data_IF_859193873491
#
_entry.id   IF_859193873491
#
_cell.length_a   1.000
_cell.length_b   1.000
_cell.length_c   1.000
_cell.angle_alpha   90.00
_cell.angle_beta   90.00
_cell.angle_gamma   90.00
#
_symmetry.space_group_name_H-M   'P 1'
#
loop_
_entity.id
_entity.type
_entity.pdbx_description
1 polymer ?
#
# COMPACT_ATOMS: atom_id res chain seq x y z
N UNK A 1 -18.35 13.65 -21.66
CA UNK A 1 -17.51 13.83 -22.56
C UNK A 1 -17.69 15.22 -22.81
N UNK A 2 -16.89 15.97 -22.79
CA UNK A 2 -16.82 17.41 -23.85
C UNK A 2 -16.04 17.97 -24.20
N UNK A 3 -16.69 16.98 -25.26
CA UNK A 3 -16.09 16.91 -26.42
C UNK A 3 -17.27 16.91 -27.27
N UNK A 4 -18.33 17.62 -26.25
CA UNK A 4 -19.66 17.68 -26.85
C UNK A 4 -18.96 18.79 -28.14
N UNK A 5 -19.81 18.00 -29.33
CA UNK A 5 -19.81 18.47 -30.48
C UNK A 5 -19.69 19.95 -30.66
N UNK A 6 -20.33 21.02 -29.69
CA UNK A 6 -20.79 21.91 -29.82
C UNK A 6 -19.90 22.79 -29.13
N UNK A 7 -19.66 22.72 -27.92
CA UNK A 7 -18.43 24.07 -27.48
C UNK A 7 -17.29 24.06 -27.76
N UNK A 8 -17.63 24.72 -28.99
CA UNK A 8 -16.29 26.11 -29.44
C UNK A 8 -15.93 27.06 -28.30
N UNK A 9 -14.71 26.81 -28.21
CA UNK A 9 -13.78 27.93 -27.34
C UNK A 9 -13.30 28.65 -28.37
N UNK A 10 -14.47 29.83 -28.27
CA UNK A 10 -13.45 31.04 -28.87
C UNK A 10 -12.23 31.78 -28.24
N UNK A 11 -11.23 31.20 -29.00
CA UNK A 11 -10.71 32.54 -28.81
C UNK A 11 -8.93 31.99 -28.03
N UNK A 12 -8.02 32.81 -27.39
CA UNK A 12 -6.87 31.93 -26.94
C UNK A 12 -7.01 30.87 -25.74
N UNK A 13 -7.96 30.99 -25.22
CA UNK A 13 -8.29 30.07 -23.90
C UNK A 13 -8.72 28.60 -24.38
N UNK A 14 -7.86 27.29 -24.24
CA UNK A 14 -7.72 26.42 -24.14
C UNK A 14 -8.30 26.21 -22.87
N UNK A 15 -9.38 24.97 -22.90
CA UNK A 15 -9.63 24.27 -21.63
C UNK A 15 -9.18 23.12 -21.43
N UNK A 16 -8.08 23.33 -20.29
CA UNK A 16 -7.44 22.25 -19.45
C UNK A 16 -8.52 21.10 -19.03
N UNK A 17 -8.83 19.93 -19.57
CA UNK A 17 -9.42 18.89 -19.04
C UNK A 17 -8.34 17.84 -18.29
N UNK A 18 -9.21 17.81 -17.09
CA UNK A 18 -8.18 16.58 -16.23
C UNK A 18 -7.92 15.63 -16.77
N UNK A 19 -6.98 14.91 -16.86
CA UNK A 19 -6.81 13.46 -17.80
C UNK A 19 -7.82 12.33 -17.54
N UNK A 20 -8.56 12.25 -16.19
CA UNK A 20 -9.61 11.36 -16.12
C UNK A 20 -11.09 12.02 -16.76
N UNK A 21 -11.29 12.94 -17.46
CA UNK A 21 -12.09 13.04 -17.90
C UNK A 21 -12.67 12.53 -18.68
N UNK A 22 -11.96 11.90 -19.53
CA UNK A 22 -12.32 10.56 -20.11
C UNK A 22 -12.72 9.46 -20.19
N UNK A 23 -12.43 9.15 -18.55
CA UNK A 23 -12.75 8.45 -17.53
C UNK A 23 -14.62 8.42 -17.76
N UNK A 24 -15.11 7.11 -18.01
CA UNK A 24 -16.88 7.43 -17.12
C UNK A 24 -16.92 7.62 -16.16
N UNK A 25 -17.89 8.09 -15.12
CA UNK A 25 -17.94 8.81 -14.37
C UNK A 25 -17.06 9.73 -13.12
N UNK A 26 -15.97 10.07 -14.00
CA UNK A 26 -14.90 10.46 -13.37
C UNK A 26 -15.85 12.41 -12.63
N UNK A 27 -16.42 12.02 -12.86
CA UNK A 27 -17.58 13.38 -12.49
C UNK A 27 -18.37 12.90 -11.20
N UNK A 28 -18.19 11.57 -11.18
CA UNK A 28 -19.31 10.76 -10.20
C UNK A 28 -19.07 11.53 -8.79
N UNK A 29 -20.03 11.74 -7.94
CA UNK A 29 -20.01 12.34 -6.05
C UNK A 29 -19.68 11.06 -5.18
N UNK A 30 -18.99 11.02 -4.65
CA UNK A 30 -18.96 10.09 -3.13
C UNK A 30 -18.98 10.61 -1.77
N UNK A 31 -20.36 10.00 -1.15
CA UNK A 31 -20.90 10.82 0.03
C UNK A 31 -20.60 9.45 0.70
N UNK A 32 -20.40 10.04 2.42
CA UNK A 32 -20.61 8.91 3.33
C UNK A 32 -22.36 8.40 3.61
N UNK A 33 -22.66 7.84 3.35
CA UNK A 33 -24.45 7.50 4.03
C UNK A 33 -23.95 6.64 5.43
N UNK A 34 -24.90 6.99 6.50
CA UNK A 34 -25.01 5.66 7.76
C UNK A 34 -26.21 4.74 7.11
N UNK A 35 -26.34 3.72 7.24
CA UNK A 35 -27.58 3.22 7.09
C UNK A 35 -27.99 2.44 8.45
N UNK A 36 -28.91 2.30 8.81
CA UNK A 36 -29.91 1.85 10.00
C UNK A 36 -30.26 0.26 9.09
N UNK A 37 -29.58 -1.04 10.20
CA UNK A 37 -30.34 -2.06 9.43
C UNK A 37 -31.47 -2.81 9.88
N UNK A 38 -31.72 -2.66 11.37
CA UNK A 38 -32.44 -2.48 11.91
C UNK A 38 -34.11 -1.86 11.52
N UNK A 39 -34.11 -0.55 10.97
CA UNK A 39 -35.24 0.21 10.20
C UNK A 39 -34.97 0.48 8.62
N UNK A 40 -33.87 0.45 8.03
CA UNK A 40 -34.14 0.47 6.57
C UNK A 40 -33.24 1.63 6.35
N UNK A 41 -33.37 2.86 7.34
CA UNK A 41 -33.03 4.27 7.02
C UNK A 41 -31.86 4.41 6.84
N UNK A 42 -31.45 5.48 6.05
CA UNK A 42 -29.95 6.08 5.68
C UNK A 42 -29.76 7.72 5.97
N UNK A 43 -29.13 7.87 6.47
CA UNK A 43 -28.58 9.37 6.67
C UNK A 43 -27.38 9.60 5.94
N UNK A 44 -27.58 10.64 5.33
CA UNK A 44 -26.27 11.31 4.30
C UNK A 44 -25.13 11.99 5.65
N UNK A 45 -24.19 11.44 5.80
CA UNK A 45 -23.34 11.85 6.52
C UNK A 45 -22.32 13.22 6.06
N UNK A 46 -22.16 13.13 4.70
CA UNK A 46 -21.02 14.42 4.44
C UNK A 46 -21.54 15.07 2.95
N UNK A 47 -21.51 16.50 2.50
CA UNK A 47 -21.65 17.25 2.33
C UNK A 47 -21.02 17.81 1.32
N UNK A 48 -21.54 18.60 0.15
CA UNK A 48 -20.03 19.51 -0.53
C UNK A 48 -19.60 19.00 -2.11
N UNK A 49 -18.83 19.60 -2.54
CA UNK A 49 -18.49 19.44 -3.99
C UNK A 49 -17.26 18.24 -4.22
N UNK A 50 -16.65 17.81 -3.12
CA UNK A 50 -15.39 16.70 -3.53
C UNK A 50 -16.31 15.77 -2.80
N UNK A 51 -15.47 14.87 -3.35
CA UNK A 51 -15.59 13.41 -2.79
C UNK A 51 -14.83 12.92 -1.72
N UNK A 52 -15.94 12.37 -0.73
CA UNK A 52 -15.27 11.63 0.29
C UNK A 52 -14.93 10.23 0.89
N UNK A 53 -13.92 9.65 1.27
CA UNK A 53 -13.92 8.30 1.22
C UNK A 53 -13.86 8.08 2.86
N UNK A 54 -14.33 6.91 3.56
CA UNK A 54 -14.25 6.51 4.27
C UNK A 54 -12.86 5.29 4.84
N UNK A 55 -11.42 6.01 5.02
CA UNK A 55 -10.59 5.28 5.38
C UNK A 55 -10.72 4.08 6.42
N UNK A 56 -11.27 4.40 7.78
CA UNK A 56 -10.98 3.87 8.88
C UNK A 56 -12.26 4.23 9.76
N UNK A 57 -12.48 3.24 10.79
CA UNK A 57 -14.02 3.81 11.75
C UNK A 57 -12.95 3.51 12.87
N UNK A 58 -13.20 4.62 14.37
CA UNK A 58 -12.18 4.96 15.73
C UNK A 58 -12.98 2.83 15.98
N UNK A 59 -11.88 2.58 17.24
CA UNK A 59 -12.06 1.24 17.68
C UNK A 59 -13.03 1.66 18.94
N UNK A 60 -13.72 2.79 19.13
CA UNK A 60 -14.85 2.75 19.86
C UNK A 60 -15.65 2.97 19.32
N UNK A 61 -15.40 3.14 17.66
CA UNK A 61 -16.77 3.46 16.68
C UNK A 61 -17.84 4.57 16.98
N UNK A 62 -17.23 5.55 17.58
CA UNK A 62 -17.52 7.29 17.70
C UNK A 62 -16.90 7.76 16.51
N UNK A 63 -16.10 7.77 15.79
CA UNK A 63 -15.55 8.46 14.90
C UNK A 63 -15.33 7.81 13.64
N UNK A 64 -15.23 8.39 12.10
CA UNK A 64 -15.16 7.94 11.11
C UNK A 64 -13.87 8.67 10.78
N UNK A 65 -12.82 8.38 9.94
CA UNK A 65 -11.53 8.51 9.56
C UNK A 65 -11.52 8.41 7.97
N UNK A 66 -12.04 9.85 7.57
CA UNK A 66 -12.08 10.28 6.31
C UNK A 66 -11.04 10.59 5.13
N UNK A 67 -11.16 10.58 4.15
CA UNK A 67 -10.13 11.45 3.03
C UNK A 67 -11.16 11.97 2.05
N UNK A 68 -10.62 13.28 1.66
CA UNK A 68 -11.02 13.83 0.67
C UNK A 68 -9.77 14.03 -0.17
N UNK A 69 -10.28 14.71 -1.81
CA UNK A 69 -9.17 15.10 -2.45
C UNK A 69 -9.84 15.90 -3.44
N UNK A 70 -8.95 16.79 -3.90
CA UNK A 70 -9.53 17.93 -5.15
C UNK A 70 -8.27 17.69 -6.15
N UNK A 71 -8.47 18.25 -7.53
CA UNK A 71 -7.36 18.64 -8.47
C UNK A 71 -6.90 19.62 -8.31
N UNK A 72 -5.41 19.98 -8.78
CA UNK A 72 -4.58 20.93 -8.93
C UNK A 72 -4.03 20.72 -9.64
N UNK A 73 -4.15 21.34 -11.25
CA UNK A 73 -3.75 21.41 -12.17
C UNK A 73 -2.60 22.45 -12.23
N UNK A 74 -1.89 22.97 -11.52
CA UNK A 74 -0.91 24.32 -11.26
C UNK A 74 0.57 23.30 -11.42
N UNK A 75 0.16 22.32 -10.23
CA UNK A 75 1.77 21.46 -9.80
C UNK A 75 1.92 20.11 -10.13
N UNK A 76 2.67 19.42 -9.96
CA UNK A 76 2.44 17.97 -9.62
C UNK A 76 3.01 17.55 -8.54
N UNK A 77 2.19 16.58 -8.29
CA UNK A 77 0.89 15.52 -9.04
C UNK A 77 -0.27 16.55 -9.18
N UNK A 78 -1.37 16.36 -9.76
CA UNK A 78 -2.25 17.05 -9.49
C UNK A 78 -3.51 16.82 -8.79
N UNK A 79 -3.41 16.03 -7.74
CA UNK A 79 -4.06 16.10 -6.78
C UNK A 79 -3.61 16.30 -5.52
N UNK A 80 -4.58 17.13 -4.71
CA UNK A 80 -4.15 17.26 -3.08
C UNK A 80 -5.15 16.45 -2.79
N UNK A 81 -5.15 15.97 -1.24
CA UNK A 81 -5.38 14.88 -0.31
C UNK A 81 -5.35 15.68 0.85
N UNK A 82 -6.27 15.24 1.58
CA UNK A 82 -6.88 15.66 2.87
C UNK A 82 -7.59 14.70 3.93
N UNK A 83 -6.65 14.49 4.64
CA UNK A 83 -7.67 13.46 6.38
C UNK A 83 -7.83 14.44 6.96
N UNK A 84 -9.40 13.80 7.84
CA UNK A 84 -9.88 14.23 8.59
C UNK A 84 -10.91 13.20 9.31
N UNK A 85 -11.33 13.85 10.63
CA UNK A 85 -12.40 13.09 11.46
C UNK A 85 -13.41 13.65 11.25
N UNK A 86 -14.53 12.71 11.65
CA UNK A 86 -16.25 12.87 11.52
C UNK A 86 -16.35 12.44 12.97
N UNK A 87 -16.91 13.19 13.85
CA UNK A 87 -17.63 12.59 15.05
C UNK A 87 -19.09 12.38 15.08
N UNK A 88 -19.47 10.87 15.08
CA UNK A 88 -20.43 10.33 14.85
C UNK A 88 -21.72 10.74 16.24
N UNK A 89 -20.96 11.15 16.75
CA UNK A 89 -22.10 11.98 17.98
C UNK A 89 -22.78 13.61 17.75
N UNK A 90 -21.53 14.60 17.18
CA UNK A 90 -21.54 15.72 17.23
C UNK A 90 -21.39 16.32 15.53
N UNK A 91 -21.75 15.40 14.83
CA UNK A 91 -21.77 15.39 13.40
C UNK A 91 -20.45 16.43 12.70
N UNK A 92 -19.33 17.28 14.01
CA UNK A 92 -18.15 17.46 13.30
C UNK A 92 -17.38 17.32 12.95
N UNK A 93 -16.81 17.77 12.17
CA UNK A 93 -15.37 17.53 11.07
C UNK A 93 -14.04 18.15 11.64
N UNK A 94 -13.37 17.36 12.08
CA UNK A 94 -11.70 17.83 12.50
C UNK A 94 -10.56 17.71 11.40
N UNK A 95 -10.28 18.93 10.68
CA UNK A 95 -9.19 18.17 10.15
C UNK A 95 -7.88 17.86 10.58
N UNK A 96 -7.21 16.74 9.92
CA UNK A 96 -5.59 16.41 10.75
C UNK A 96 -4.89 17.21 9.78
N UNK A 97 -4.98 16.46 8.16
CA UNK A 97 -4.27 17.03 7.29
C UNK A 97 -4.73 17.61 6.37
N UNK A 98 -4.47 18.74 5.67
CA UNK A 98 -4.86 19.41 5.06
C UNK A 98 -3.84 19.92 4.09
N UNK A 99 -4.46 19.20 2.77
CA UNK A 99 -4.24 19.21 0.99
C UNK A 99 -2.66 19.12 0.87
N UNK A 100 -2.04 17.53 1.26
CA UNK A 100 -1.21 17.15 0.81
C UNK A 100 -0.98 16.53 -0.64
N UNK A 101 -0.21 16.67 -1.07
CA UNK A 101 -0.10 15.67 -2.49
C UNK A 101 0.50 14.35 -2.52
N UNK A 102 0.97 13.66 -1.38
CA UNK A 102 1.29 12.81 -1.63
C UNK A 102 1.23 11.90 -0.15
N UNK A 103 -0.18 12.32 0.27
CA UNK A 103 -1.07 11.16 1.22
C UNK A 103 -1.46 9.76 0.25
N UNK A 104 -1.49 8.76 1.40
CA UNK A 104 -1.92 7.61 0.68
C UNK A 104 -3.11 7.44 1.92
N UNK A 105 -3.59 6.03 2.16
CA UNK A 105 -4.43 5.60 2.91
C UNK A 105 -3.75 5.65 4.31
N UNK A 106 -5.03 5.88 5.50
CA UNK A 106 -5.03 6.22 6.84
C UNK A 106 -5.84 5.01 7.62
N UNK A 107 -5.07 4.00 9.06
CA UNK A 107 -5.93 3.72 9.90
C UNK A 107 -5.52 4.12 11.28
N UNK A 108 -6.50 3.70 11.65
CA UNK A 108 -6.74 3.70 13.43
C UNK A 108 -5.65 2.98 14.50
N UNK A 109 -4.81 3.11 14.85
CA UNK A 109 -4.05 2.28 15.80
C UNK A 109 -4.53 1.54 16.61
N UNK A 110 -4.43 0.39 17.40
CA UNK A 110 -5.65 -0.08 18.48
C UNK A 110 -6.32 0.36 19.55
N UNK A 111 -5.84 1.60 19.80
CA UNK A 111 -6.08 2.50 20.88
C UNK A 111 -6.69 3.81 20.36
N UNK A 112 -6.61 3.78 19.55
CA UNK A 112 -7.45 4.59 18.31
C UNK A 112 -6.93 5.94 18.73
N UNK A 113 -5.44 6.11 19.32
CA UNK A 113 -4.69 7.40 19.91
C UNK A 113 -3.61 7.68 18.55
N UNK A 114 -3.19 6.88 17.90
CA UNK A 114 -2.64 7.21 16.92
C UNK A 114 -3.23 6.71 15.61
N UNK A 115 -2.84 7.18 14.35
CA UNK A 115 -2.67 6.85 12.89
C UNK A 115 -1.60 6.10 11.91
N UNK A 116 -2.00 5.22 11.59
CA UNK A 116 -1.07 4.54 10.76
C UNK A 116 -1.51 5.32 8.98
N UNK A 117 -0.32 6.05 8.58
CA UNK A 117 -0.82 6.64 7.01
C UNK A 117 0.51 6.20 6.35
N UNK A 118 0.01 6.02 5.00
CA UNK A 118 0.98 5.68 4.14
C UNK A 118 1.16 7.25 3.22
N UNK A 119 2.16 7.17 2.39
CA UNK A 119 2.10 8.08 1.85
C UNK A 119 3.84 8.24 0.92
N UNK A 120 4.00 8.90 -0.13
CA UNK A 120 5.34 8.84 -0.72
C UNK A 120 6.30 9.10 0.31
N UNK A 121 7.42 9.22 0.23
CA UNK A 121 8.35 10.24 0.62
C UNK A 121 8.44 11.67 0.96
N UNK A 122 7.76 12.62 -0.06
CA UNK A 122 7.20 13.79 -0.05
C UNK A 122 6.09 14.24 0.85
N UNK A 123 5.61 13.17 1.32
CA UNK A 123 4.11 13.67 2.30
C UNK A 123 4.94 13.95 3.32
N UNK A 124 3.70 14.30 4.36
CA UNK A 124 4.29 15.70 5.27
C UNK A 124 5.23 16.61 5.22
N UNK A 125 5.50 17.34 4.18
CA UNK A 125 6.97 17.93 3.89
C UNK A 125 7.86 17.04 3.75
N UNK A 126 7.61 16.33 3.08
CA UNK A 126 9.18 15.56 2.77
C UNK A 126 10.14 14.97 4.13
N UNK A 127 9.08 14.63 5.22
CA UNK A 127 9.70 13.71 6.41
C UNK A 127 10.46 12.30 6.09
N UNK A 128 9.47 11.78 5.01
CA UNK A 128 10.31 10.65 4.62
C UNK A 128 11.64 10.50 3.73
N UNK A 129 11.88 11.58 2.96
CA UNK A 129 12.97 11.65 2.42
C UNK A 129 14.31 11.30 2.90
N UNK A 130 15.39 10.20 2.91
CA UNK A 130 16.51 9.60 2.58
C UNK A 130 17.55 10.01 1.86
N UNK A 131 17.06 10.71 0.56
CA UNK A 131 17.98 11.31 0.03
C UNK A 131 18.74 12.59 0.35
N UNK A 132 19.45 12.46 -0.42
CA UNK A 132 20.26 14.04 -0.46
C UNK A 132 20.07 14.91 -1.34
N UNK A 133 19.98 16.22 -1.37
CA UNK A 133 19.15 17.16 -2.93
C UNK A 133 19.35 16.66 -3.95
N UNK A 134 20.21 15.47 -4.04
CA UNK A 134 20.29 15.02 -5.58
C UNK A 134 20.54 13.66 -5.23
N UNK A 135 19.93 12.64 -5.56
CA UNK A 135 18.75 12.68 -5.94
C UNK A 135 17.28 12.74 -6.28
N UNK A 136 16.56 13.41 -6.48
CA UNK A 136 15.16 13.80 -6.10
C UNK A 136 14.36 12.43 -5.23
N UNK A 137 14.15 12.40 -4.41
CA UNK A 137 13.07 11.47 -4.18
C UNK A 137 12.10 10.52 -5.44
N UNK A 138 12.27 8.98 -4.95
CA UNK A 138 10.94 8.16 -6.10
C UNK A 138 9.61 8.38 -5.43
N UNK A 139 8.82 9.35 -5.78
CA UNK A 139 7.42 9.61 -5.21
C UNK A 139 7.07 8.45 -5.15
N UNK A 140 7.44 7.20 -5.92
CA UNK A 140 5.56 6.00 -6.15
C UNK A 140 6.42 5.51 -5.71
N UNK A 141 7.21 5.34 -4.51
CA UNK A 141 7.69 4.77 -3.38
C UNK A 141 6.62 4.98 -2.46
N UNK A 142 6.45 3.59 -1.40
CA UNK A 142 5.51 3.89 -0.56
C UNK A 142 5.88 3.62 0.61
N UNK A 143 5.69 4.76 1.82
CA UNK A 143 6.36 4.34 3.34
C UNK A 143 4.91 4.50 4.19
N UNK A 144 5.64 4.51 5.28
CA UNK A 144 3.99 4.49 6.46
C UNK A 144 4.90 5.91 7.71
N UNK A 145 3.74 6.17 8.19
CA UNK A 145 3.89 7.49 8.89
C UNK A 145 3.29 6.88 10.43
N UNK A 146 3.53 7.15 11.47
CA UNK A 146 2.47 7.06 12.45
C UNK A 146 2.31 8.70 12.91
N UNK A 147 1.13 8.95 13.29
CA UNK A 147 0.58 10.49 13.78
C UNK A 147 0.13 10.49 14.84
N UNK A 148 0.40 11.14 15.64
CA UNK A 148 -0.25 11.11 17.13
C UNK A 148 -1.63 12.37 16.93
N UNK A 149 -2.76 11.73 17.29
CA UNK A 149 -4.01 12.38 17.48
C UNK A 149 -3.54 13.84 18.40
N UNK A 150 -3.29 13.68 19.32
CA UNK A 150 -3.40 14.91 20.34
C UNK A 150 -2.73 15.93 20.05
N UNK A 151 -1.23 15.84 19.41
CA UNK A 151 -0.29 16.62 19.40
C UNK A 151 -0.20 17.09 17.76
N UNK A 152 -0.43 16.11 16.84
CA UNK A 152 -0.52 15.55 15.44
C UNK A 152 0.77 16.03 15.01
N UNK A 153 1.67 15.13 16.11
CA UNK A 153 3.08 15.21 15.28
C UNK A 153 2.96 14.15 14.19
N UNK A 154 4.14 13.87 13.45
CA UNK A 154 4.25 12.72 12.38
C UNK A 154 5.87 12.51 12.84
N UNK A 155 5.79 10.84 12.26
CA UNK A 155 6.74 10.37 12.93
C UNK A 155 7.03 9.33 11.48
N UNK A 156 8.53 9.72 10.50
CA UNK A 156 8.31 8.42 8.90
C UNK A 156 8.86 7.21 10.08
N UNK A 157 8.37 6.01 10.06
CA UNK A 157 8.67 4.90 10.48
C UNK A 157 9.42 3.94 10.07
N UNK A 158 9.38 3.97 8.31
CA UNK A 158 10.06 3.48 6.75
C UNK A 158 10.73 4.71 6.22
N UNK A 159 11.21 5.88 6.85
CA UNK A 159 12.26 6.52 6.08
C UNK A 159 13.73 5.59 5.80
N UNK A 160 14.55 4.68 6.60
CA UNK A 160 15.43 4.39 6.08
C UNK A 160 15.24 2.73 6.22
N UNK A 161 14.29 2.20 5.92
CA UNK A 161 13.66 1.31 5.61
C UNK A 161 13.50 0.70 3.93
N UNK A 162 14.48 0.16 3.27
CA UNK A 162 14.14 0.27 1.77
C UNK A 162 13.13 -0.43 1.18
N UNK A 163 12.67 -1.71 1.31
CA UNK A 163 11.87 -1.69 1.18
C UNK A 163 10.04 -1.23 1.09
N UNK A 164 9.63 -0.75 -0.43
CA UNK A 164 8.36 0.04 -0.32
C UNK A 164 7.14 -1.34 0.28
N UNK A 165 6.39 -0.23 0.98
CA UNK A 165 5.61 -0.73 2.20
C UNK A 165 3.94 -0.86 1.73
N UNK A 166 3.50 -1.88 2.00
CA UNK A 166 1.86 -1.75 2.19
C UNK A 166 1.59 -2.26 3.72
N UNK A 167 0.64 -1.42 4.55
CA UNK A 167 0.40 -2.11 5.14
C UNK A 167 -0.78 -3.27 5.72
N UNK A 168 -0.80 -4.23 6.22
CA UNK A 168 -1.41 -4.94 6.24
C UNK A 168 -2.31 -5.21 7.40
N UNK A 169 -2.15 -4.93 8.78
CA UNK A 169 -2.61 -5.07 10.02
C UNK A 169 -1.74 -4.31 10.73
N UNK A 170 -2.30 -2.89 11.78
CA UNK A 170 -1.74 -2.91 13.31
C UNK A 170 -2.58 -3.58 14.00
N UNK A 171 -1.70 -5.27 14.75
CA UNK A 171 -2.32 -6.13 15.56
C UNK A 171 -2.54 -5.47 16.56
N UNK A 172 -4.22 -5.48 17.38
CA UNK A 172 -4.30 -5.22 18.70
C UNK A 172 -3.40 -6.00 19.81
N UNK A 173 -3.41 -6.88 19.98
CA UNK A 173 -2.62 -7.80 20.83
C UNK A 173 -0.99 -7.93 21.37
N UNK A 174 -0.33 -7.60 20.06
CA UNK A 174 0.56 -7.59 20.38
C UNK A 174 1.49 -6.05 20.00
N UNK A 175 0.34 -5.32 19.74
CA UNK A 175 0.84 -3.75 19.14
C UNK A 175 1.81 -3.47 18.35
N UNK A 176 2.05 -4.48 17.33
CA UNK A 176 3.20 -4.99 15.97
C UNK A 176 2.33 -4.19 14.88
N UNK A 177 3.21 -3.75 13.87
CA UNK A 177 2.40 -3.34 12.62
C UNK A 177 3.15 -4.55 11.99
N UNK A 178 2.34 -5.10 11.02
CA UNK A 178 2.78 -5.93 9.60
C UNK A 178 2.65 -5.22 8.43
N UNK A 179 3.66 -5.54 7.97
CA UNK A 179 3.23 -5.20 6.36
C UNK A 179 3.82 -5.88 5.13
N UNK A 180 3.16 -5.81 3.92
CA UNK A 180 3.69 -6.20 2.97
C UNK A 180 4.93 -5.59 2.41
N UNK A 181 5.55 -6.10 1.80
CA UNK A 181 7.15 -4.92 1.20
C UNK A 181 7.39 -5.84 -0.17
N UNK A 182 7.88 -4.81 -0.83
CA UNK A 182 8.30 -5.36 -2.26
C UNK A 182 9.75 -4.57 -2.14
N UNK A 183 10.37 -5.67 -2.28
CA UNK A 183 11.72 -6.03 -1.55
C UNK A 183 12.64 -6.42 -3.07
N UNK A 184 13.13 -5.46 -3.91
CA UNK A 184 13.68 -6.08 -5.02
C UNK A 184 12.39 -6.99 -6.10
N UNK A 185 12.65 -8.22 -6.36
CA UNK A 185 11.95 -9.48 -7.16
C UNK A 185 10.79 -10.06 -6.10
N UNK A 186 11.36 -9.69 -4.67
CA UNK A 186 10.95 -10.94 -3.73
C UNK A 186 9.90 -9.56 -2.88
N UNK A 187 8.70 -10.43 -2.72
CA UNK A 187 7.51 -9.61 -1.35
C UNK A 187 7.70 -10.70 -0.75
N UNK A 188 7.90 -9.92 0.83
CA UNK A 188 8.20 -10.56 2.32
C UNK A 188 7.05 -9.81 2.96
N UNK A 189 6.58 -10.52 3.78
CA UNK A 189 6.04 -9.87 5.24
C UNK A 189 7.14 -9.56 6.20
N UNK A 190 6.53 -7.93 6.51
CA UNK A 190 8.24 -7.66 7.85
C UNK A 190 7.10 -7.66 9.10
N UNK A 191 7.20 -7.29 10.48
CA UNK A 191 6.78 -7.07 11.37
C UNK A 191 7.51 -5.75 12.22
N UNK A 192 6.82 -4.89 12.14
CA UNK A 192 7.33 -3.51 12.96
C UNK A 192 7.23 -3.40 14.78
N UNK A 193 8.48 -3.60 15.38
CA UNK A 193 7.85 -3.05 16.45
C UNK A 193 7.80 -1.77 16.53
N UNK A 194 7.01 -0.93 17.24
CA UNK A 194 6.38 0.91 17.09
C UNK A 194 7.52 1.15 18.60
N UNK A 195 7.76 0.21 19.61
CA UNK A 195 8.35 0.52 21.26
C UNK A 195 9.88 0.38 20.35
N UNK A 196 10.05 0.01 20.09
CA UNK A 196 11.98 -0.42 19.49
C UNK A 196 11.87 0.58 18.53
N UNK A 197 11.14 0.30 17.44
CA UNK A 197 11.40 1.37 16.11
C UNK A 197 12.35 -0.09 15.00
N UNK A 198 11.95 -1.50 15.29
CA UNK A 198 12.94 -2.55 14.88
C UNK A 198 12.00 -3.28 13.83
N UNK A 199 12.36 -3.90 12.88
CA UNK A 199 11.69 -4.66 11.63
C UNK A 199 12.43 -5.73 11.55
N UNK A 200 11.56 -7.00 11.81
CA UNK A 200 11.55 -8.27 11.66
C UNK A 200 11.05 -8.48 10.81
N UNK A 201 11.76 -9.81 9.30
CA UNK A 201 11.42 -10.09 8.21
C UNK A 201 10.48 -11.61 8.48
N UNK A 202 9.56 -11.78 8.52
CA UNK A 202 9.04 -13.46 8.82
C UNK A 202 9.86 -14.36 8.14
N UNK A 203 10.17 -15.65 8.42
CA UNK A 203 10.62 -16.24 7.96
C UNK A 203 9.33 -17.21 7.47
N UNK A 204 8.81 -16.49 5.86
CA UNK A 204 8.23 -17.78 5.34
C UNK A 204 8.28 -18.56 3.85
N UNK A 205 7.74 -19.58 4.04
CA UNK A 205 8.41 -20.71 3.03
C UNK A 205 8.71 -20.11 1.24
N UNK A 206 8.01 -19.00 0.77
CA UNK A 206 7.76 -18.31 -0.38
C UNK A 206 8.74 -17.24 -0.48
N UNK A 207 9.20 -16.82 -1.85
CA UNK A 207 9.91 -15.47 -1.57
C UNK A 207 8.89 -14.45 -2.44
N UNK A 208 7.61 -14.89 -3.02
CA UNK A 208 6.61 -13.70 -2.93
C UNK A 208 5.48 -14.40 -2.57
N UNK A 209 5.21 -13.64 -1.29
CA UNK A 209 4.09 -13.54 -0.52
C UNK A 209 2.69 -12.48 -1.61
N UNK A 210 1.95 -13.12 -1.54
CA UNK A 210 0.41 -12.23 -2.74
C UNK A 210 -0.51 -12.37 -1.53
N UNK A 211 -1.03 -12.90 -0.82
CA UNK A 211 -1.60 -12.56 0.55
C UNK A 211 -1.01 -12.86 1.66
N UNK A 212 -1.72 -12.42 3.08
CA UNK A 212 -1.23 -12.61 3.91
C UNK A 212 -1.86 -12.01 5.24
N UNK A 213 -2.60 -12.79 6.22
CA UNK A 213 -3.68 -12.26 7.16
C UNK A 213 -3.30 -12.63 8.63
N UNK A 214 -3.74 -12.14 9.45
CA UNK A 214 -3.71 -12.23 10.94
C UNK A 214 -4.61 -12.37 11.61
N UNK A 215 -4.56 -12.96 12.13
CA UNK A 215 -5.99 -13.42 13.60
C UNK A 215 -6.07 -12.63 14.16
N UNK A 216 -7.08 -11.18 14.16
CA UNK A 216 -7.07 -9.71 15.27
C UNK A 216 -7.06 -10.36 16.34
N UNK A 217 -7.23 -11.19 16.87
CA UNK A 217 -7.48 -11.70 18.45
C UNK A 217 -6.45 -12.67 18.98
N UNK A 218 -5.49 -13.51 18.14
CA UNK A 218 -4.58 -14.30 18.40
C UNK A 218 -3.26 -13.94 16.82
N UNK A 219 -2.19 -12.73 17.46
CA UNK A 219 -1.07 -12.73 16.46
C UNK A 219 -0.54 -14.09 16.38
N UNK A 220 -0.74 -15.21 17.43
CA UNK A 220 -0.12 -16.11 17.00
C UNK A 220 -0.39 -17.23 15.69
N UNK A 221 -1.31 -16.80 15.00
CA UNK A 221 -2.57 -17.53 13.92
C UNK A 221 -1.92 -16.59 12.85
N UNK A 222 -1.26 -16.57 11.76
CA UNK A 222 -1.54 -16.13 10.63
C UNK A 222 -1.89 -17.06 9.38
N UNK A 223 -2.06 -17.08 8.20
CA UNK A 223 -2.31 -17.91 6.94
C UNK A 223 -1.72 -16.59 5.64
N UNK A 224 -1.18 -17.32 5.18
CA UNK A 224 -0.53 -16.62 3.43
C UNK A 224 -0.31 -17.67 2.29
N UNK A 225 -0.81 -16.77 1.53
CA UNK A 225 -0.68 -17.17 0.01
C UNK A 225 0.72 -16.93 -0.47
N UNK A 226 1.35 -18.01 -0.86
CA UNK A 226 2.89 -17.68 -1.70
C UNK A 226 3.19 -18.64 -2.82
N UNK A 227 4.06 -18.05 -3.63
CA UNK A 227 4.86 -18.80 -4.69
C UNK A 227 6.47 -18.06 -4.58
N UNK A 228 7.12 -18.72 -5.83
CA UNK A 228 7.88 -18.46 -6.29
C UNK A 228 8.60 -19.15 -7.54
N UNK A 229 9.95 -19.34 -8.12
CA UNK A 229 10.21 -19.99 -10.00
C UNK A 229 9.66 -20.73 -9.97
N UNK A 230 9.43 -22.12 -8.98
CA UNK A 230 8.74 -23.48 -9.10
C UNK A 230 7.58 -23.89 -8.09
N UNK A 231 6.54 -22.89 -8.09
CA UNK A 231 5.47 -22.76 -7.29
C UNK A 231 5.02 -21.78 -7.33
N UNK A 232 3.36 -22.05 -7.64
CA UNK A 232 2.51 -20.88 -7.58
C UNK A 232 1.07 -20.66 -6.85
N UNK A 233 0.55 -20.00 -5.83
CA UNK A 233 -0.35 -20.20 -5.42
C UNK A 233 -0.22 -21.11 -4.02
N UNK A 234 0.32 -21.51 -3.49
CA UNK A 234 0.56 -22.33 -2.65
C UNK A 234 0.02 -21.63 -1.07
N UNK A 235 -0.56 -22.52 -0.05
CA UNK A 235 -1.01 -22.01 1.05
C UNK A 235 -0.67 -22.12 2.00
N UNK A 236 -0.02 -21.81 3.24
CA UNK A 236 -0.17 -22.24 4.42
C UNK A 236 -0.40 -21.53 5.80
N UNK A 237 -0.53 -22.18 6.85
CA UNK A 237 -0.39 -21.88 8.24
C UNK A 237 0.95 -21.05 8.69
N UNK A 238 0.68 -19.70 9.36
CA UNK A 238 1.90 -19.49 10.14
C UNK A 238 1.89 -19.32 11.23
N UNK A 239 2.61 -19.97 12.82
CA UNK A 239 2.64 -20.19 13.72
C UNK A 239 4.21 -19.05 14.38
N UNK A 240 3.50 -17.31 14.44
CA UNK A 240 4.52 -16.54 14.48
C UNK A 240 5.66 -16.79 15.84
N UNK A 241 4.68 -17.13 16.73
CA UNK A 241 5.71 -17.74 18.27
C UNK A 241 7.06 -18.91 17.94
N UNK A 242 6.55 -19.83 17.14
CA UNK A 242 7.27 -20.93 16.84
C UNK A 242 8.16 -21.07 15.76
N UNK A 243 7.97 -19.71 14.59
CA UNK A 243 8.32 -19.09 13.58
C UNK A 243 8.11 -20.84 12.22
N UNK A 244 7.18 -21.26 12.31
CA UNK A 244 6.93 -22.33 11.91
C UNK A 244 5.35 -22.17 10.49
N UNK A 245 6.00 -22.43 9.68
CA UNK A 245 4.97 -22.81 8.27
C UNK A 245 4.44 -23.93 8.57
N UNK A 246 2.89 -24.24 8.09
CA UNK A 246 1.93 -25.56 7.88
C UNK A 246 1.74 -25.73 6.25
N UNK A 247 1.84 -26.47 5.49
CA UNK A 247 1.34 -26.66 4.24
C UNK A 247 -0.29 -26.96 4.49
N UNK A 248 -0.98 -26.17 3.62
CA UNK A 248 -2.66 -26.25 3.43
C UNK A 248 -2.90 -26.86 2.56
N UNK A 249 -2.10 -26.21 1.51
CA UNK A 249 -2.64 -26.74 0.29
C UNK A 249 -1.89 -25.89 -1.06
N UNK A 250 -1.67 -27.25 -2.06
CA UNK A 250 -0.83 -26.42 -2.88
C UNK A 250 -1.78 -27.07 -4.41
N UNK A 251 -2.43 -26.39 -4.94
CA UNK A 251 -3.03 -27.32 -6.26
C UNK A 251 -2.41 -26.98 -7.56
N UNK A 252 -1.02 -26.69 -7.43
CA UNK A 252 -0.38 -26.48 -8.64
C UNK A 252 0.67 -27.40 -8.74
N UNK A 253 0.62 -28.52 -7.59
CA UNK A 253 1.77 -29.54 -7.73
C UNK A 253 1.65 -30.92 -8.32
N UNK A 254 0.38 -31.02 -8.77
CA UNK A 254 0.35 -32.34 -9.72
C UNK A 254 0.21 -32.11 -10.96
N UNK A 255 0.33 -30.64 -11.61
CA UNK A 255 0.51 -30.07 -12.71
C UNK A 255 1.70 -29.98 -12.97
N UNK A 256 2.58 -29.40 -11.92
CA UNK A 256 4.11 -28.85 -12.20
C UNK A 256 4.82 -30.07 -11.69
N UNK A 257 4.53 -31.47 -11.04
CA UNK A 257 5.36 -32.49 -10.86
C UNK A 257 5.47 -33.00 -12.33
N UNK A 258 4.86 -32.87 -13.57
CA UNK A 258 4.61 -33.67 -14.38
C UNK A 258 5.47 -32.59 -15.41
N UNK A 259 6.25 -31.55 -15.13
CA UNK A 259 6.97 -30.60 -15.74
C UNK A 259 8.36 -30.35 -15.15
N UNK A 260 9.38 -30.48 -16.17
CA UNK A 260 10.81 -30.22 -16.14
C UNK A 260 11.06 -28.60 -15.99
N UNK A 261 11.16 -28.41 -14.80
CA UNK A 261 11.55 -26.67 -14.34
C UNK A 261 12.81 -26.00 -15.12
N UNK A 262 12.86 -25.07 -15.75
CA UNK A 262 14.40 -24.53 -15.37
C UNK A 262 14.63 -24.49 -13.90
N UNK A 263 16.23 -23.48 -13.94
CA UNK A 263 16.22 -23.27 -12.97
C UNK A 263 16.49 -21.25 -12.88
N UNK A 264 16.29 -20.84 -11.85
CA UNK A 264 16.52 -19.32 -11.86
C UNK A 264 17.83 -19.01 -11.06
N UNK A 265 18.44 -18.33 -11.26
CA UNK A 265 19.54 -17.99 -10.99
C UNK A 265 20.15 -16.20 -11.07
N UNK A 266 20.25 -15.69 -10.22
CA UNK A 266 20.60 -14.07 -9.73
C UNK A 266 21.93 -13.80 -10.76
N UNK A 267 21.60 -12.72 -11.66
CA UNK A 267 22.72 -12.19 -12.45
C UNK A 267 23.14 -10.87 -12.55
N UNK A 268 24.20 -10.47 -11.63
CA UNK A 268 24.24 -8.89 -11.09
C UNK A 268 25.58 -8.85 -11.89
N UNK A 269 25.38 -7.90 -12.24
CA UNK A 269 26.25 -6.92 -13.33
C UNK A 269 26.54 -5.54 -12.99
N UNK A 270 27.66 -5.00 -13.36
CA UNK A 270 28.01 -3.84 -13.15
C UNK A 270 27.76 -2.84 -14.66
N UNK A 271 26.85 -1.62 -14.48
CA UNK A 271 26.90 -0.81 -15.80
C UNK A 271 28.12 -0.50 -16.16
N UNK A 272 28.32 0.20 -17.31
CA UNK A 272 29.62 0.86 -17.59
C UNK A 272 29.50 2.11 -16.74
N UNK A 273 28.70 3.02 -16.02
CA UNK A 273 28.72 4.39 -15.52
C UNK A 273 28.99 3.69 -14.02
N UNK A 274 29.31 2.53 -13.12
CA UNK A 274 29.77 2.16 -12.12
C UNK A 274 28.06 1.35 -11.14
N UNK A 275 27.04 1.61 -11.97
CA UNK A 275 25.84 1.13 -11.45
C UNK A 275 25.73 -0.66 -11.21
N UNK A 276 25.32 -0.96 -10.26
CA UNK A 276 25.27 -2.35 -9.74
C UNK A 276 24.36 -2.25 -10.61
N UNK A 277 23.58 -3.41 -11.26
CA UNK A 277 22.06 -3.55 -11.95
C UNK A 277 21.97 -5.40 -11.45
N UNK A 278 20.78 -5.81 -10.55
CA UNK A 278 20.30 -7.22 -10.09
C UNK A 278 19.36 -7.44 -11.33
N UNK A 279 19.94 -8.65 -12.08
CA UNK A 279 19.23 -9.36 -12.56
C UNK A 279 19.08 -10.45 -12.51
N UNK A 280 17.79 -11.53 -13.64
CA UNK A 280 17.75 -12.57 -13.06
C UNK A 280 17.99 -13.66 -14.70
N UNK A 281 18.65 -14.71 -14.66
CA UNK A 281 18.72 -15.58 -15.34
C UNK A 281 18.03 -16.90 -15.51
N UNK A 282 16.85 -17.06 -16.59
CA UNK A 282 16.23 -18.57 -16.55
C UNK A 282 17.26 -19.17 -17.36
N UNK A 283 17.77 -21.01 -16.78
CA UNK A 283 18.13 -21.46 -17.26
C UNK A 283 17.23 -22.66 -17.64
N UNK A 284 17.63 -23.23 -18.93
CA UNK A 284 16.38 -24.55 -19.22
C UNK A 284 16.98 -25.79 -18.36
N UNK A 285 16.27 -26.34 -18.07
CA UNK A 285 15.64 -27.88 -17.73
C UNK A 285 17.40 -28.67 -17.72
N UNK A 286 18.09 -29.13 -17.40
CA UNK A 286 19.63 -29.73 -17.47
C UNK A 286 20.55 -28.80 -17.86
N UNK A 287 20.49 -27.91 -18.05
CA UNK A 287 21.52 -26.67 -18.18
C UNK A 287 23.58 -27.29 -18.22
N UNK A 288 23.64 -26.95 -19.30
CA UNK A 288 24.94 -27.51 -18.96
C UNK A 288 25.72 -26.78 -19.60
N UNK A 289 27.16 -25.91 -18.77
CA UNK A 289 27.63 -24.57 -18.95
C UNK A 289 28.45 -24.63 -20.16
N UNK A 290 28.71 -25.96 -20.36
CA UNK A 290 30.07 -26.14 -21.78
C UNK A 290 29.05 -25.90 -23.02
N UNK A 291 27.71 -25.73 -22.77
CA UNK A 291 26.81 -25.72 -24.25
C UNK A 291 26.26 -24.25 -24.78
N UNK A 292 26.54 -23.74 -25.66
CA UNK A 292 26.15 -22.83 -26.26
C UNK A 292 24.52 -22.54 -25.84
N UNK A 293 23.63 -22.06 -25.71
CA UNK A 293 22.14 -21.77 -25.72
C UNK A 293 21.34 -20.66 -26.59
N UNK A 294 20.52 -20.35 -27.23
CA UNK A 294 20.35 -18.90 -27.33
C UNK A 294 19.24 -18.51 -26.37
N UNK A 295 19.67 -16.61 -26.21
CA UNK A 295 19.17 -16.00 -25.41
C UNK A 295 18.06 -15.13 -25.76
N UNK A 296 17.16 -15.29 -25.28
CA UNK A 296 15.42 -14.73 -25.31
C UNK A 296 15.72 -13.37 -24.49
#
# INVERSE_FOLDING_TARGET
>A
MLTDEGEKVSGPLKRLLHPDDRIPNSRDRYYLMKYDVATGLSERLTYGSHNVYLNDISPDGKKLLCSTSKPDITRCPFSLSSLFEIDLTTLQADTLVAWDAYLGSASYSPDGKQLLVTGSPSAFGGIGKNCGEHPIANDFDTQAFIMDLATKKVQAITRDFNPTVSPVQWNRVDGCIYFDTTDGDCRHIYRYVPKTGGFEMLPLEEDVITSFTLANDNPVVAAYVGGGNTSTSVAYTYDTKKKVSTLLANPMKPILDKIELGQMEEWNFTASDGTEIKGMVCLPPSFDPNKKYPLI
#
